data_IF_312318365348
#
_entry.id   IF_312318365348
#
_cell.length_a   1.000
_cell.length_b   1.000
_cell.length_c   1.000
_cell.angle_alpha   90.00
_cell.angle_beta   90.00
_cell.angle_gamma   90.00
#
_symmetry.space_group_name_H-M   'P 1'
#
loop_
_entity.id
_entity.type
_entity.pdbx_description
1 polymer ?
#
# COMPACT_ATOMS: atom_id res chain seq x y z
N UNK A 1 9.06 -8.60 8.73
CA UNK A 1 7.41 -8.45 9.60
C UNK A 1 7.20 -9.74 10.68
N UNK A 2 7.19 -10.01 10.98
CA UNK A 2 7.00 -11.14 11.86
C UNK A 2 5.50 -11.55 12.20
N UNK A 3 5.10 -12.86 12.61
CA UNK A 3 3.45 -13.30 12.81
C UNK A 3 2.64 -12.10 14.00
N UNK A 4 3.77 -11.86 14.75
CA UNK A 4 3.13 -10.85 15.78
C UNK A 4 2.78 -9.10 15.46
N UNK A 5 3.93 -8.56 14.31
CA UNK A 5 3.10 -7.79 13.59
C UNK A 5 2.07 -7.55 12.99
N UNK A 6 1.69 -8.96 12.26
CA UNK A 6 0.69 -9.27 11.24
C UNK A 6 -0.51 -9.70 12.15
N UNK A 7 -0.55 -10.00 13.74
CA UNK A 7 -1.28 -9.73 14.24
C UNK A 7 -2.16 -8.62 14.83
N UNK A 8 -0.70 -7.55 15.14
CA UNK A 8 -1.23 -5.57 15.44
C UNK A 8 -1.56 -5.53 13.98
N UNK A 9 -1.33 -5.73 12.90
CA UNK A 9 -1.27 -5.03 11.57
C UNK A 9 -2.73 -5.44 10.98
N UNK A 10 -3.17 -6.76 11.85
CA UNK A 10 -4.27 -7.39 10.72
C UNK A 10 -4.87 -8.31 11.62
N UNK A 11 -5.42 -7.96 12.59
CA UNK A 11 -5.97 -8.73 13.44
C UNK A 11 -6.77 -10.01 13.28
N UNK A 12 -7.62 -9.84 12.66
CA UNK A 12 -8.96 -10.78 11.84
C UNK A 12 -8.30 -11.16 10.83
N UNK A 13 -7.42 -11.41 10.09
CA UNK A 13 -7.04 -11.99 8.73
C UNK A 13 -6.41 -12.74 9.38
N UNK A 14 -5.40 -12.39 9.84
CA UNK A 14 -4.23 -13.70 11.23
C UNK A 14 -4.71 -14.54 12.11
N UNK A 15 -5.98 -14.40 12.35
CA UNK A 15 -6.89 -15.02 13.16
C UNK A 15 -7.03 -16.10 11.99
N UNK A 16 -7.83 -15.86 10.71
CA UNK A 16 -8.51 -16.18 9.75
C UNK A 16 -7.67 -18.02 9.43
N UNK A 17 -6.17 -16.89 8.81
CA UNK A 17 -5.53 -17.30 8.09
C UNK A 17 -4.43 -18.76 9.17
N UNK A 18 -4.67 -18.36 10.53
CA UNK A 18 -4.40 -19.83 11.67
C UNK A 18 -5.65 -20.49 11.93
N UNK A 19 -6.55 -20.02 11.78
CA UNK A 19 -8.05 -21.62 11.61
C UNK A 19 -7.83 -22.17 10.13
N UNK A 20 -7.13 -21.44 9.12
CA UNK A 20 -7.15 -22.13 7.95
C UNK A 20 -5.91 -23.09 7.51
N UNK A 21 -4.89 -22.96 8.23
CA UNK A 21 -3.57 -23.43 8.29
C UNK A 21 -3.85 -24.69 9.39
N UNK A 22 -4.44 -24.23 10.48
CA UNK A 22 -4.91 -25.60 11.41
C UNK A 22 -5.66 -26.58 10.78
N UNK A 23 -6.79 -26.49 9.86
CA UNK A 23 -7.55 -27.22 9.63
C UNK A 23 -6.78 -27.70 8.11
N UNK A 24 -5.96 -27.24 7.50
CA UNK A 24 -5.26 -27.88 6.64
C UNK A 24 -5.49 -27.53 5.25
N UNK A 25 -6.88 -26.62 5.35
CA UNK A 25 -7.06 -25.95 4.17
C UNK A 25 -6.86 -24.82 3.52
N UNK A 26 -5.50 -24.62 3.35
CA UNK A 26 -5.23 -23.39 2.77
C UNK A 26 -5.90 -23.38 0.81
N UNK A 27 -6.40 -22.93 0.32
CA UNK A 27 -6.74 -22.87 -0.87
C UNK A 27 -5.16 -22.68 -1.53
N UNK A 28 -5.48 -22.95 -2.79
CA UNK A 28 -4.66 -22.61 -4.10
C UNK A 28 -4.51 -21.43 -4.64
N UNK A 29 -5.80 -20.84 -4.79
CA UNK A 29 -5.76 -19.29 -5.40
C UNK A 29 -6.71 -18.50 -4.42
N UNK A 30 -5.00 -17.43 -4.28
CA UNK A 30 -6.09 -16.13 -3.54
C UNK A 30 -5.62 -14.86 -3.92
N UNK A 31 -6.48 -13.73 -3.77
CA UNK A 31 -6.68 -12.35 -4.32
C UNK A 31 -6.72 -11.55 -3.17
N UNK A 32 -5.76 -10.95 -2.83
CA UNK A 32 -5.46 -10.15 -1.70
C UNK A 32 -5.28 -8.55 -1.76
N UNK A 33 -6.74 -7.95 -1.93
CA UNK A 33 -7.00 -6.63 -2.22
C UNK A 33 -6.86 -5.64 -0.83
N UNK A 34 -5.60 -4.72 -1.35
CA UNK A 34 -5.02 -3.79 -0.26
C UNK A 34 -3.82 -3.52 0.24
N UNK A 35 -2.61 -2.70 0.32
CA UNK A 35 -1.56 -2.66 0.60
C UNK A 35 -0.73 -2.79 1.74
N UNK A 36 -1.84 -3.03 2.72
CA UNK A 36 -1.13 -3.23 3.87
C UNK A 36 -1.32 -4.36 4.42
N UNK A 37 0.09 -4.88 4.79
CA UNK A 37 1.18 -6.14 4.81
C UNK A 37 0.17 -7.21 4.18
N UNK A 38 -0.54 -7.23 3.30
CA UNK A 38 -0.49 -8.23 2.00
C UNK A 38 0.59 -9.29 1.25
N UNK A 39 1.08 -8.20 1.19
CA UNK A 39 2.60 -9.53 0.67
C UNK A 39 3.45 -9.44 2.12
N UNK A 40 3.26 -8.81 3.26
CA UNK A 40 4.23 -9.79 3.99
C UNK A 40 3.14 -11.35 4.68
N UNK A 41 1.97 -11.24 4.88
CA UNK A 41 1.09 -12.55 4.77
C UNK A 41 1.18 -13.43 3.91
N UNK A 42 1.04 -13.15 2.30
CA UNK A 42 1.63 -14.03 1.72
C UNK A 42 3.05 -15.01 1.50
N UNK A 43 4.02 -13.87 2.07
CA UNK A 43 5.31 -14.33 2.62
C UNK A 43 5.38 -15.39 3.85
N UNK A 44 4.49 -14.74 4.71
CA UNK A 44 4.50 -15.77 5.93
C UNK A 44 3.30 -17.14 5.80
N UNK A 45 3.35 -17.10 4.94
CA UNK A 45 2.21 -18.21 4.86
C UNK A 45 2.86 -19.10 3.55
N UNK A 46 3.74 -18.37 2.72
CA UNK A 46 4.79 -19.13 2.39
C UNK A 46 5.78 -19.72 2.95
N UNK A 47 6.10 -19.12 3.88
CA UNK A 47 7.27 -19.76 4.96
C UNK A 47 6.78 -20.81 5.70
N UNK A 48 4.86 -20.47 6.18
CA UNK A 48 4.59 -21.39 6.94
C UNK A 48 4.38 -22.93 6.31
N UNK A 49 4.34 -23.06 4.62
CA UNK A 49 4.03 -24.23 3.85
C UNK A 49 6.33 -25.14 3.71
N UNK A 50 7.08 -24.36 3.88
CA UNK A 50 8.06 -25.03 3.91
C UNK A 50 8.98 -24.80 5.12
N UNK A 51 8.35 -24.68 6.55
CA UNK A 51 8.91 -23.97 7.62
C UNK A 51 9.64 -25.91 8.42
N UNK A 52 10.84 -26.20 8.50
CA UNK A 52 11.02 -27.01 9.58
C UNK A 52 10.56 -27.12 10.66
N UNK A 53 10.64 -25.74 11.19
CA UNK A 53 10.48 -25.78 13.15
C UNK A 53 9.34 -24.90 13.44
N UNK A 54 7.97 -25.29 12.52
CA UNK A 54 6.77 -24.14 13.07
C UNK A 54 6.93 -23.88 14.38
N UNK A 55 5.87 -22.46 14.82
CA UNK A 55 5.89 -22.49 16.01
C UNK A 55 3.85 -22.65 16.01
N UNK A 56 3.59 -23.57 16.62
CA UNK A 56 1.85 -24.52 16.22
C UNK A 56 2.09 -23.94 14.29
N UNK A 57 1.58 -23.63 13.97
CA UNK A 57 0.97 -23.33 12.17
C UNK A 57 1.65 -22.62 11.78
N UNK A 58 2.46 -21.97 12.38
CA UNK A 58 2.94 -20.38 11.72
C UNK A 58 4.75 -20.82 11.60
N UNK A 59 5.67 -19.96 10.89
CA UNK A 59 6.69 -20.40 10.58
C UNK A 59 7.64 -19.95 11.17
N UNK A 60 8.57 -20.28 11.28
CA UNK A 60 9.85 -19.59 12.71
C UNK A 60 10.25 -18.39 12.33
N UNK A 61 10.02 -18.13 11.28
CA UNK A 61 11.31 -16.96 10.91
C UNK A 61 12.67 -17.08 10.88
N UNK A 62 13.19 -17.77 10.86
CA UNK A 62 15.03 -17.78 11.73
C UNK A 62 15.45 -19.34 10.88
N UNK A 63 14.71 -20.22 10.52
CA UNK A 63 15.40 -21.68 9.91
C UNK A 63 15.58 -21.67 8.02
N UNK A 64 16.66 -22.30 7.45
CA UNK A 64 16.89 -22.04 6.40
C UNK A 64 15.95 -21.57 5.22
N UNK A 65 14.59 -22.58 5.10
CA UNK A 65 13.74 -22.12 4.16
C UNK A 65 12.86 -20.67 4.65
N UNK A 66 12.89 -20.49 5.97
CA UNK A 66 12.11 -19.07 5.79
C UNK A 66 12.98 -17.71 5.79
N UNK A 67 14.39 -17.67 5.99
CA UNK A 67 15.04 -16.65 5.68
C UNK A 67 15.25 -16.93 4.28
N UNK A 68 15.19 -17.98 2.85
CA UNK A 68 15.51 -17.65 1.89
C UNK A 68 14.16 -17.47 1.46
N UNK A 69 12.80 -17.80 1.98
CA UNK A 69 11.79 -16.98 1.36
C UNK A 69 11.40 -15.17 1.98
N UNK A 70 12.28 -15.05 2.80
CA UNK A 70 12.17 -13.79 3.30
C UNK A 70 12.67 -13.05 1.98
N UNK A 71 14.32 -13.18 1.99
CA UNK A 71 15.27 -13.07 0.64
C UNK A 71 14.84 -13.56 -0.26
N UNK A 72 13.76 -13.67 -0.89
CA UNK A 72 13.06 -13.84 -2.28
C UNK A 72 13.75 -15.06 -3.32
N UNK A 73 15.09 -15.87 -2.07
CA UNK A 73 15.88 -16.80 -3.04
C UNK A 73 15.41 -18.35 -2.30
N UNK A 74 14.40 -18.36 -2.36
CA UNK A 74 13.78 -19.84 -2.31
C UNK A 74 13.50 -20.40 -3.64
N UNK A 75 13.78 -21.43 -3.94
CA UNK A 75 13.15 -22.06 -5.23
C UNK A 75 12.37 -21.99 -5.66
N UNK A 76 11.72 -22.80 -4.93
CA UNK A 76 9.94 -23.14 -4.71
C UNK A 76 9.14 -22.16 -4.64
N UNK A 77 9.33 -20.71 -4.26
CA UNK A 77 8.78 -19.72 -3.80
C UNK A 77 9.09 -18.30 -5.09
N UNK A 78 8.21 -18.23 -5.87
CA UNK A 78 8.42 -16.92 -6.88
C UNK A 78 7.58 -15.92 -6.42
N UNK A 79 8.54 -14.86 -6.28
CA UNK A 79 7.85 -13.63 -6.37
C UNK A 79 7.70 -12.90 -7.61
N UNK A 80 6.75 -12.01 -8.31
CA UNK A 80 6.54 -11.79 -9.59
C UNK A 80 6.56 -10.48 -9.35
N UNK A 81 7.06 -9.21 -9.62
CA UNK A 81 6.78 -7.49 -10.17
C UNK A 81 6.72 -7.44 -10.90
N UNK A 82 5.90 -5.85 -11.93
CA UNK A 82 5.67 -5.49 -12.75
C UNK A 82 7.03 -4.91 -13.49
N UNK A 83 8.14 -4.67 -14.42
CA UNK A 83 8.73 -4.26 -14.91
C UNK A 83 7.89 -3.58 -15.67
N UNK A 84 8.65 -2.08 -15.76
CA UNK A 84 7.99 -0.61 -16.22
C UNK A 84 6.56 -0.52 -16.29
N UNK A 85 5.68 -0.90 -15.07
CA UNK A 85 4.64 -0.65 -15.04
C UNK A 85 3.38 -2.07 -15.45
N UNK A 86 4.45 -3.08 -15.68
CA UNK A 86 3.71 -3.83 -16.85
C UNK A 86 4.25 -5.50 -16.70
N UNK A 87 3.21 -6.21 -16.06
CA UNK A 87 4.00 -8.16 -16.12
C UNK A 87 3.33 -8.71 -17.71
N UNK A 88 4.37 -8.78 -18.12
CA UNK A 88 4.06 -9.14 -19.75
C UNK A 88 3.85 -10.95 -19.75
N UNK A 89 2.75 -11.38 -20.63
CA UNK A 89 2.58 -12.36 -20.77
C UNK A 89 3.30 -13.65 -21.07
N UNK A 90 4.79 -13.32 -21.51
CA UNK A 90 5.71 -14.25 -21.60
C UNK A 90 6.20 -14.98 -20.30
N UNK A 91 6.37 -13.48 -19.34
CA UNK A 91 6.22 -14.01 -17.81
C UNK A 91 5.73 -14.51 -17.15
N UNK A 92 4.31 -14.69 -17.26
CA UNK A 92 3.46 -15.40 -16.88
C UNK A 92 3.18 -17.00 -17.24
N UNK A 93 3.52 -17.07 -18.52
CA UNK A 93 3.60 -18.34 -19.46
C UNK A 93 4.97 -19.31 -18.85
N UNK A 94 5.97 -18.60 -18.50
CA UNK A 94 7.08 -19.15 -18.01
C UNK A 94 6.39 -19.74 -16.69
N UNK A 95 6.10 -18.78 -15.76
CA UNK A 95 5.56 -19.26 -14.64
C UNK A 95 4.58 -20.62 -14.72
N UNK A 96 3.63 -20.71 -15.75
CA UNK A 96 2.66 -21.75 -15.47
C UNK A 96 3.32 -23.13 -16.61
N UNK A 97 4.46 -22.71 -17.16
CA UNK A 97 5.36 -24.19 -17.66
C UNK A 97 5.97 -24.58 -16.68
N UNK A 98 6.01 -24.11 -15.59
CA UNK A 98 6.74 -24.45 -14.17
C UNK A 98 6.31 -24.93 -13.11
N UNK A 99 4.86 -24.97 -13.45
CA UNK A 99 3.57 -25.32 -12.77
C UNK A 99 3.58 -26.83 -12.72
N UNK A 100 4.00 -27.39 -14.35
CA UNK A 100 4.18 -28.62 -14.66
C UNK A 100 5.14 -29.65 -14.37
N UNK A 101 6.23 -28.73 -13.50
CA UNK A 101 7.38 -29.30 -12.65
C UNK A 101 7.41 -29.86 -11.20
N UNK A 102 7.45 -30.70 -10.91
CA UNK A 102 8.00 -30.99 -9.52
C UNK A 102 8.77 -29.73 -8.84
N UNK A 103 8.26 -29.43 -7.25
CA UNK A 103 9.43 -28.08 -6.83
C UNK A 103 10.75 -29.22 -6.63
N UNK A 104 11.53 -28.41 -6.53
CA UNK A 104 13.18 -28.59 -6.46
C UNK A 104 13.66 -28.76 -4.81
N UNK A 105 12.82 -28.67 -4.24
CA UNK A 105 13.13 -28.91 -2.58
C UNK A 105 11.89 -29.38 -1.73
N UNK A 106 11.02 -29.77 -2.75
CA UNK A 106 9.29 -30.48 -2.29
C UNK A 106 8.21 -30.65 -3.39
N UNK A 107 7.48 -31.26 -2.66
CA UNK A 107 5.85 -30.95 -3.85
C UNK A 107 5.07 -29.86 -3.70
N UNK A 108 5.31 -28.98 -3.53
CA UNK A 108 4.69 -27.45 -3.58
C UNK A 108 5.45 -26.44 -3.93
N UNK A 109 4.74 -25.32 -5.02
CA UNK A 109 5.20 -24.53 -5.05
C UNK A 109 4.38 -23.14 -5.05
N UNK A 110 4.82 -22.24 -4.49
CA UNK A 110 4.35 -20.98 -4.18
C UNK A 110 4.83 -19.90 -5.22
N UNK A 111 3.36 -19.16 -5.72
CA UNK A 111 3.88 -18.19 -6.58
C UNK A 111 3.23 -16.70 -5.70
N UNK A 112 3.97 -15.41 -5.60
CA UNK A 112 3.20 -14.40 -5.53
C UNK A 112 3.57 -13.64 -6.48
N UNK A 113 1.79 -12.63 -6.61
CA UNK A 113 1.97 -11.75 -7.90
C UNK A 113 1.46 -10.60 -7.48
N UNK A 114 2.83 -9.71 -7.34
CA UNK A 114 2.38 -8.35 -6.76
C UNK A 114 1.63 -7.32 -8.24
N UNK A 115 1.20 -6.45 -7.45
CA UNK A 115 0.41 -5.48 -8.69
C UNK A 115 -0.27 -6.18 -9.78
N UNK A 116 -0.91 -7.30 -8.94
CA UNK A 116 -1.64 -8.18 -10.17
C UNK A 116 -2.82 -7.37 -11.21
N UNK A 117 -3.11 -6.45 -10.95
CA UNK A 117 -3.85 -5.43 -11.58
C UNK A 117 -3.05 -5.09 -13.04
N UNK A 118 -1.59 -4.82 -12.82
CA UNK A 118 -0.74 -5.01 -14.00
C UNK A 118 -0.19 -5.97 -14.93
N UNK A 119 -1.24 -6.79 -15.10
CA UNK A 119 -1.24 -7.96 -15.85
C UNK A 119 -1.73 -7.70 -17.07
N UNK A 120 -1.09 -7.56 -18.51
CA UNK A 120 -1.97 -7.46 -19.68
C UNK A 120 -3.23 -8.55 -19.19
N UNK A 121 -3.90 -8.68 -19.73
CA UNK A 121 -5.14 -9.48 -20.39
C UNK A 121 -4.72 -10.76 -20.67
N UNK A 122 -4.10 -11.14 -21.77
CA UNK A 122 -3.22 -12.31 -22.29
C UNK A 122 -2.53 -12.94 -21.18
N UNK A 123 -1.95 -12.54 -19.96
CA UNK A 123 -1.19 -12.69 -18.85
C UNK A 123 -2.15 -13.40 -17.88
N UNK A 124 -2.75 -12.08 -17.59
CA UNK A 124 -3.98 -12.49 -16.62
C UNK A 124 -4.80 -14.50 -17.24
N UNK A 125 -5.53 -14.03 -17.97
CA UNK A 125 -6.15 -15.26 -18.96
C UNK A 125 -5.00 -16.77 -19.37
N UNK A 126 -3.96 -16.97 -19.36
CA UNK A 126 -2.92 -17.57 -19.35
C UNK A 126 -2.66 -18.32 -17.68
N UNK A 127 -2.80 -17.91 -16.76
CA UNK A 127 -3.49 -18.27 -15.27
C UNK A 127 -4.90 -18.80 -15.03
N UNK A 128 -5.83 -18.43 -15.68
CA UNK A 128 -7.47 -19.02 -15.14
C UNK A 128 -7.23 -20.35 -15.36
N UNK A 129 -6.25 -21.47 -16.60
CA UNK A 129 -6.40 -23.07 -16.39
C UNK A 129 -5.84 -23.26 -15.13
N UNK A 130 -4.53 -22.75 -14.57
CA UNK A 130 -3.84 -23.22 -13.37
C UNK A 130 -4.94 -22.85 -12.11
N UNK A 131 -5.15 -21.84 -12.07
CA UNK A 131 -6.27 -21.53 -11.17
C UNK A 131 -7.88 -22.88 -10.82
N UNK A 132 -8.12 -22.81 -11.98
CA UNK A 132 -9.29 -24.31 -12.10
C UNK A 132 -8.38 -25.51 -11.95
N UNK A 133 -7.92 -25.77 -12.47
CA UNK A 133 -7.28 -27.35 -12.84
C UNK A 133 -6.06 -26.98 -12.32
N UNK A 134 -4.98 -27.33 -11.10
CA UNK A 134 -3.59 -27.30 -10.79
C UNK A 134 -3.03 -28.52 -10.88
N UNK A 135 -2.38 -28.72 -11.88
CA UNK A 135 -1.83 -30.33 -12.17
C UNK A 135 -0.91 -30.43 -10.99
N UNK A 136 -0.39 -30.07 -9.77
CA UNK A 136 0.45 -30.21 -8.79
C UNK A 136 -0.33 -29.49 -7.59
N UNK A 137 0.66 -29.45 -6.28
CA UNK A 137 0.48 -28.31 -4.99
C UNK A 137 0.92 -27.14 -5.03
N UNK A 138 -0.20 -26.54 -5.36
CA UNK A 138 0.47 -24.96 -5.98
C UNK A 138 -0.14 -24.04 -4.74
N UNK A 139 0.26 -22.99 -4.99
CA UNK A 139 -0.16 -22.03 -3.87
C UNK A 139 0.13 -20.91 -4.65
N UNK A 140 -1.19 -19.27 -5.19
CA UNK A 140 -1.26 -18.69 -6.06
C UNK A 140 -1.75 -17.67 -5.09
N UNK A 141 -0.65 -16.56 -5.00
CA UNK A 141 -0.93 -15.53 -3.62
C UNK A 141 -1.11 -13.85 -4.97
N UNK A 142 -2.13 -13.51 -5.62
CA UNK A 142 -2.51 -12.29 -6.39
C UNK A 142 -2.60 -11.18 -5.22
N UNK A 143 -1.69 -10.38 -5.37
CA UNK A 143 -1.62 -8.78 -4.59
C UNK A 143 -2.28 -7.38 -5.62
N UNK A 144 -3.11 -6.85 -5.19
CA UNK A 144 -3.23 -5.90 -5.52
C UNK A 144 -4.13 -4.74 -4.81
N UNK A 145 -3.54 -3.28 -5.00
CA UNK A 145 -4.24 -2.11 -4.45
C UNK A 145 -5.67 -2.04 -4.23
N UNK A 146 -6.01 -2.64 -5.84
CA UNK A 146 -7.31 -2.47 -5.50
C UNK A 146 -8.18 -3.34 -6.72
N UNK A 147 -9.50 -4.52 -6.06
CA UNK A 147 -9.83 -5.49 -6.42
C UNK A 147 -10.88 -5.39 -8.16
N UNK A 148 -10.87 -4.20 -7.68
CA UNK A 148 -11.56 -3.65 -8.97
C UNK A 148 -11.42 -3.40 -10.75
N UNK A 149 -10.17 -3.43 -10.42
CA UNK A 149 -9.05 -3.31 -11.24
C UNK A 149 -8.47 -4.79 -12.01
N UNK A 150 -9.27 -6.17 -11.23
CA UNK A 150 -8.85 -7.02 -11.30
C UNK A 150 -9.91 -8.15 -12.51
N UNK A 151 -9.45 -8.82 -13.79
CA UNK A 151 -10.50 -9.42 -14.45
C UNK A 151 -11.58 -9.97 -13.27
N UNK A 152 -13.05 -10.13 -13.68
CA UNK A 152 -13.81 -10.69 -13.02
C UNK A 152 -14.02 -12.33 -13.25
N UNK A 153 -13.55 -12.59 -14.04
CA UNK A 153 -12.60 -14.29 -14.32
C UNK A 153 -11.81 -14.65 -13.70
N UNK A 154 -11.25 -13.73 -12.87
CA UNK A 154 -10.12 -14.00 -12.27
C UNK A 154 -10.68 -13.83 -10.60
N UNK A 155 -11.45 -13.32 -10.32
CA UNK A 155 -12.25 -12.83 -9.40
C UNK A 155 -13.33 -14.19 -8.89
N UNK A 156 -13.80 -14.09 -9.67
CA UNK A 156 -14.99 -15.94 -9.55
C UNK A 156 -13.87 -17.16 -8.91
N UNK A 157 -12.92 -17.46 -9.16
CA UNK A 157 -11.89 -18.41 -9.07
C UNK A 157 -11.01 -18.42 -7.99
N UNK A 158 -10.68 -16.70 -7.12
CA UNK A 158 -9.80 -16.66 -6.13
C UNK A 158 -10.78 -16.82 -4.77
N UNK A 159 -10.21 -17.01 -3.72
CA UNK A 159 -10.33 -15.97 -2.31
C UNK A 159 -10.08 -14.93 -2.01
N UNK A 160 -10.59 -13.76 -2.11
CA UNK A 160 -10.62 -13.08 -2.18
C UNK A 160 -10.87 -12.32 -0.30
N UNK A 161 -9.91 -11.84 0.42
CA UNK A 161 -8.98 -10.84 1.23
C UNK A 161 -9.12 -9.38 1.30
N UNK A 162 -9.33 -9.18 2.27
CA UNK A 162 -9.33 -7.27 2.14
C UNK A 162 -8.43 -6.55 3.38
N UNK A 163 -7.33 -6.89 2.79
CA UNK A 163 -5.92 -6.07 3.59
C UNK A 163 -6.19 -4.18 3.83
N UNK A 164 -7.25 -3.90 4.80
CA UNK A 164 -7.56 -2.75 4.89
C UNK A 164 -6.27 -2.38 5.84
N UNK A 165 -6.06 -0.67 5.56
CA UNK A 165 -5.18 -0.21 6.48
C UNK A 165 -5.87 0.13 8.03
N UNK A 166 -5.33 -0.53 8.84
CA UNK A 166 -5.40 -0.18 10.55
C UNK A 166 -4.16 1.35 10.81
N UNK A 167 -5.01 2.56 10.42
CA UNK A 167 -4.01 3.22 11.01
C UNK A 167 -3.78 3.42 12.52
N UNK A 168 -3.99 3.06 13.07
CA UNK A 168 -3.97 2.83 15.07
C UNK A 168 -3.00 2.21 14.91
N UNK A 169 -2.80 1.02 14.29
CA UNK A 169 -1.86 0.14 14.72
C UNK A 169 -0.34 0.43 13.81
N UNK A 170 -0.41 1.04 12.50
CA UNK A 170 0.56 1.91 11.91
C UNK A 170 1.38 2.76 12.72
N UNK A 171 0.29 3.37 13.26
CA UNK A 171 0.84 5.11 14.20
C UNK A 171 1.53 3.80 15.49
N UNK A 172 0.95 3.55 16.15
CA UNK A 172 1.76 2.61 17.36
C UNK A 172 3.01 2.09 16.78
N UNK A 173 3.26 1.33 15.38
CA UNK A 173 4.40 1.04 15.13
C UNK A 173 5.56 2.13 15.19
N UNK A 174 4.97 3.16 14.24
CA UNK A 174 6.07 4.26 13.84
C UNK A 174 6.26 5.36 15.22
N UNK A 175 5.59 5.16 16.09
CA UNK A 175 5.93 5.64 17.81
C UNK A 175 6.78 4.80 18.54
N UNK A 176 6.85 3.42 18.18
CA UNK A 176 7.79 2.63 18.87
C UNK A 176 8.96 2.80 18.08
N UNK A 177 9.17 2.93 16.10
CA UNK A 177 10.35 3.24 15.85
C UNK A 177 11.12 4.41 16.10
N UNK A 178 10.40 5.70 17.00
CA UNK A 178 10.87 6.92 17.78
C UNK A 178 10.54 7.92 17.10
N UNK A 179 9.13 8.01 16.10
CA UNK A 179 8.31 8.99 15.72
C UNK A 179 7.87 9.68 16.78
N UNK A 180 7.80 10.96 17.11
CA UNK A 180 6.89 11.43 17.71
C UNK A 180 5.17 11.42 17.52
N UNK A 181 4.52 11.54 18.58
CA UNK A 181 2.91 10.90 18.16
C UNK A 181 2.33 11.66 16.84
N UNK A 182 2.82 12.87 16.99
CA UNK A 182 1.73 13.80 16.01
C UNK A 182 2.48 13.50 14.78
N UNK A 183 3.80 13.35 14.53
CA UNK A 183 4.37 12.81 12.99
C UNK A 183 4.01 11.41 12.98
N UNK A 184 3.59 10.69 13.30
CA UNK A 184 3.23 9.09 13.58
C UNK A 184 1.91 9.17 13.10
N UNK A 185 0.91 9.77 13.64
CA UNK A 185 0.05 9.99 13.24
C UNK A 185 -0.36 10.62 11.91
N UNK A 186 0.35 11.89 11.89
CA UNK A 186 0.42 12.17 10.35
C UNK A 186 0.73 11.38 8.98
N UNK A 187 2.15 10.43 9.55
CA UNK A 187 2.66 9.23 8.41
C UNK A 187 2.16 8.79 8.35
N UNK A 188 0.84 7.93 9.19
CA UNK A 188 -0.16 6.56 9.26
C UNK A 188 -1.15 7.13 8.86
N UNK A 189 -1.87 8.49 8.54
CA UNK A 189 -2.76 9.27 7.53
C UNK A 189 -2.53 9.41 6.14
N UNK A 190 -1.08 9.33 6.16
CA UNK A 190 -0.45 10.00 4.83
C UNK A 190 -0.41 9.03 3.64
N UNK A 191 0.11 7.85 4.55
CA UNK A 191 0.98 6.36 3.92
C UNK A 191 -0.03 5.20 3.28
N UNK A 192 0.04 5.10 1.80
CA UNK A 192 -0.61 4.38 1.14
C UNK A 192 0.02 2.99 1.42
N UNK A 193 0.82 2.45 1.82
CA UNK A 193 1.72 1.24 2.12
C UNK A 193 2.59 1.51 3.37
N UNK A 194 3.04 0.28 3.71
CA UNK A 194 4.07 -0.09 4.83
C UNK A 194 5.04 0.48 4.61
N UNK A 195 5.82 -0.11 3.54
CA UNK A 195 7.08 0.39 2.85
C UNK A 195 6.77 1.96 2.84
N UNK A 196 6.10 3.01 2.19
CA UNK A 196 6.18 3.92 1.83
C UNK A 196 6.08 4.97 3.55
N UNK A 197 5.18 4.09 4.36
CA UNK A 197 5.79 5.54 5.92
C UNK A 197 6.89 4.13 6.18
N UNK A 198 7.89 3.44 6.46
CA UNK A 198 9.02 3.14 6.64
C UNK A 198 9.95 3.75 5.85
N UNK A 199 9.89 4.15 4.95
CA UNK A 199 10.69 5.31 4.03
C UNK A 199 10.66 6.84 4.31
N UNK A 200 9.63 6.72 4.65
CA UNK A 200 9.05 8.71 4.94
C UNK A 200 9.81 8.31 6.87
N UNK A 201 9.42 8.04 7.21
CA UNK A 201 9.58 7.76 8.61
C UNK A 201 11.23 8.52 9.34
N UNK A 202 12.20 8.39 8.36
CA UNK A 202 13.36 8.62 8.32
C UNK A 202 13.95 9.92 7.13
N UNK A 203 12.78 10.69 6.81
CA UNK A 203 13.16 11.45 5.62
C UNK A 203 12.76 12.53 6.12
N UNK A 204 14.22 13.36 6.60
CA UNK A 204 13.82 14.92 7.07
C UNK A 204 13.22 15.46 6.06
N UNK A 205 13.45 15.91 4.87
CA UNK A 205 12.56 16.50 4.02
C UNK A 205 11.24 16.60 4.03
N UNK A 206 10.93 15.55 3.90
CA UNK A 206 9.40 14.90 4.18
C UNK A 206 8.94 15.92 5.48
N UNK A 207 9.24 15.11 6.54
CA UNK A 207 8.92 16.31 7.68
C UNK A 207 9.31 18.26 7.46
N UNK A 208 10.13 18.35 6.97
CA UNK A 208 10.15 20.04 6.66
C UNK A 208 8.94 20.09 5.63
N UNK A 209 8.76 19.40 4.71
CA UNK A 209 7.45 19.94 3.92
C UNK A 209 6.31 19.58 4.84
N UNK A 210 5.89 19.15 5.67
CA UNK A 210 4.68 18.38 6.67
C UNK A 210 4.99 19.68 7.75
N UNK A 211 5.52 20.25 8.19
CA UNK A 211 5.98 21.41 9.29
C UNK A 211 5.46 22.44 8.38
N UNK A 212 6.04 23.49 7.04
CA UNK A 212 5.82 24.33 6.25
C UNK A 212 4.08 24.11 5.84
N UNK A 213 3.68 23.19 5.95
CA UNK A 213 2.27 22.56 5.52
C UNK A 213 0.71 23.22 6.49
N UNK A 214 1.65 22.09 7.78
CA UNK A 214 1.06 22.88 8.70
C UNK A 214 0.91 24.23 9.31
N UNK A 215 1.74 25.04 9.01
CA UNK A 215 1.81 26.50 9.43
C UNK A 215 0.65 27.07 8.40
N UNK A 216 0.91 26.52 6.81
CA UNK A 216 -0.12 27.17 5.72
C UNK A 216 -1.36 26.91 6.38
N UNK A 217 -1.84 25.25 6.55
CA UNK A 217 -3.54 25.13 6.87
C UNK A 217 -3.21 25.73 8.07
N UNK A 218 -3.12 25.79 9.42
CA UNK A 218 -3.10 27.16 10.68
C UNK A 218 -3.52 28.39 10.09
N UNK A 219 -2.66 29.13 9.06
CA UNK A 219 -2.90 29.98 8.35
C UNK A 219 -4.25 30.75 7.89
N UNK A 220 -4.58 29.34 7.30
CA UNK A 220 -5.58 29.49 6.27
C UNK A 220 -7.07 29.49 7.14
N UNK A 221 -6.98 28.83 7.84
CA UNK A 221 -8.17 28.51 9.02
C UNK A 221 -8.41 29.85 9.60
N UNK A 222 -7.28 30.53 10.10
CA UNK A 222 -7.51 31.61 11.11
C UNK A 222 -7.21 33.26 10.46
N UNK A 223 -6.11 33.13 9.10
CA UNK A 223 -6.33 34.51 9.17
C UNK A 223 -5.41 34.26 7.23
N UNK A 224 -6.56 35.01 6.38
CA UNK A 224 -6.00 34.46 4.95
C UNK A 224 -4.55 35.05 4.46
N UNK A 225 -4.67 36.65 4.90
CA UNK A 225 -3.43 37.52 4.75
C UNK A 225 -1.79 36.29 4.81
N UNK A 226 -2.08 36.30 5.81
CA UNK A 226 -1.13 35.30 6.65
C UNK A 226 -0.78 33.65 5.66
N UNK A 227 -1.92 33.10 5.36
CA UNK A 227 -1.95 31.87 4.51
C UNK A 227 -1.56 32.80 2.96
N UNK A 228 -2.07 33.35 2.78
CA UNK A 228 -0.66 33.93 1.13
C UNK A 228 0.31 34.28 1.11
N UNK A 229 0.75 34.79 2.35
CA UNK A 229 2.45 34.65 2.57
C UNK A 229 3.30 33.27 2.71
N UNK A 230 2.40 32.75 3.08
CA UNK A 230 2.85 31.09 3.17
C UNK A 230 3.09 30.09 2.17
N UNK A 231 2.27 30.78 0.87
CA UNK A 231 1.85 30.03 -0.32
C UNK A 231 3.57 30.14 -0.96
N UNK A 232 3.94 31.10 -0.36
CA UNK A 232 5.77 31.95 -1.34
C UNK A 232 6.39 30.64 -0.78
N UNK A 233 6.19 30.49 0.84
CA UNK A 233 7.71 29.30 1.13
C UNK A 233 7.53 28.13 0.83
N UNK A 234 6.14 27.27 0.52
CA UNK A 234 5.54 26.27 -0.10
C UNK A 234 6.04 26.34 -1.69
N UNK A 235 5.76 27.11 -2.15
CA UNK A 235 6.27 27.17 -3.99
C UNK A 235 7.77 27.15 -4.29
N UNK A 236 8.66 27.78 -2.76
CA UNK A 236 10.19 27.47 -2.99
C UNK A 236 10.43 25.93 -2.23
N UNK A 237 9.49 25.35 -1.58
CA UNK A 237 10.06 23.96 -1.07
C UNK A 237 9.45 22.80 -2.19
N UNK A 238 8.59 22.85 -3.22
CA UNK A 238 7.72 22.38 -3.82
C UNK A 238 8.55 22.68 -5.45
N UNK A 239 9.94 22.50 -5.31
CA UNK A 239 10.92 22.61 -6.65
C UNK A 239 10.58 21.63 -7.73
N UNK A 240 9.54 20.51 -7.55
CA UNK A 240 9.15 19.52 -8.66
C UNK A 240 8.29 18.89 -8.31
N UNK A 241 7.19 18.15 -9.80
CA UNK A 241 5.99 18.26 -9.50
C UNK A 241 5.75 17.01 -8.21
N UNK A 242 6.54 15.95 -8.05
CA UNK A 242 6.72 14.59 -7.44
C UNK A 242 6.39 15.96 -5.82
N UNK A 243 7.18 16.62 -5.54
CA UNK A 243 6.84 17.17 -4.25
C UNK A 243 6.24 18.58 -4.19
N UNK A 244 5.55 18.81 -5.26
CA UNK A 244 3.93 19.75 -5.28
C UNK A 244 2.77 18.46 -4.78
N UNK A 245 2.81 17.17 -5.63
CA UNK A 245 1.98 16.10 -5.49
C UNK A 245 1.73 16.20 -3.60
N UNK A 246 3.42 15.72 -2.96
CA UNK A 246 3.49 15.61 -1.80
C UNK A 246 2.65 16.32 -0.83
N UNK A 247 3.13 17.86 -0.87
CA UNK A 247 1.88 18.99 -0.56
C UNK A 247 1.07 19.21 -0.71
N UNK A 248 0.01 18.60 -1.65
CA UNK A 248 -1.17 18.55 -1.78
C UNK A 248 -1.80 17.45 -1.21
N UNK A 249 -0.95 16.14 -1.08
CA UNK A 249 -1.34 14.93 -0.27
C UNK A 249 -1.31 15.32 1.23
N UNK A 250 -0.29 15.88 1.95
CA UNK A 250 -0.35 16.42 3.00
C UNK A 250 -1.44 17.45 3.35
N UNK A 251 -1.56 18.39 2.61
CA UNK A 251 -2.77 19.60 2.86
C UNK A 251 -3.98 18.76 2.79
N UNK A 252 -4.60 18.01 2.35
CA UNK A 252 -5.34 17.10 2.43
C UNK A 252 -5.95 16.32 3.66
N UNK A 253 -4.53 15.54 4.26
CA UNK A 253 -4.73 15.04 5.30
C UNK A 253 -4.59 16.05 6.39
N UNK A 254 -4.10 17.11 6.61
CA UNK A 254 -4.13 18.25 7.43
C UNK A 254 -5.64 18.75 7.77
N UNK A 255 -6.00 18.98 6.69
CA UNK A 255 -7.41 19.55 6.44
C UNK A 255 -8.62 18.76 6.82
N UNK A 256 -8.34 17.08 6.97
CA UNK A 256 -9.55 16.55 6.74
C UNK A 256 -9.77 16.09 8.01
N UNK A 257 -8.56 16.37 8.74
CA UNK A 257 -8.55 16.87 10.51
C UNK A 257 -9.75 17.61 11.10
N UNK A 258 -9.76 18.31 10.32
CA UNK A 258 -10.95 20.13 10.37
C UNK A 258 -11.76 19.66 9.68
N UNK A 259 -12.88 18.81 9.51
CA UNK A 259 -14.15 18.53 8.93
C UNK A 259 -14.95 18.31 9.99
N UNK A 260 -14.75 18.49 11.34
CA UNK A 260 -15.71 19.38 11.75
C UNK A 260 -16.08 20.72 11.80
N UNK A 261 -15.48 21.68 11.38
CA UNK A 261 -15.70 22.67 11.29
C UNK A 261 -15.95 23.08 9.58
N UNK A 262 -16.97 24.03 9.59
CA UNK A 262 -17.90 24.40 7.79
C UNK A 262 -16.17 25.21 7.57
N UNK A 263 -15.30 26.03 8.12
CA UNK A 263 -14.11 26.63 7.96
C UNK A 263 -12.96 25.33 6.73
N UNK A 264 -12.97 24.26 7.93
CA UNK A 264 -12.31 23.22 7.55
C UNK A 264 -12.70 23.11 6.34
N UNK A 265 -14.56 22.45 5.99
CA UNK A 265 -14.79 21.81 5.06
C UNK A 265 -14.86 22.68 3.98
N UNK A 266 -15.15 23.95 3.83
CA UNK A 266 -14.83 24.47 2.60
C UNK A 266 -13.32 24.75 2.32
N UNK A 267 -12.23 24.63 2.97
CA UNK A 267 -11.06 24.87 2.67
C UNK A 267 -10.32 23.61 1.99
N UNK A 268 -10.88 22.31 2.60
CA UNK A 268 -10.70 21.09 1.58
C UNK A 268 -11.29 21.17 0.42
N UNK A 269 -12.56 21.53 0.27
CA UNK A 269 -13.17 21.45 -1.28
C UNK A 269 -12.27 22.76 -1.68
N UNK A 270 -12.07 24.01 -1.43
CA UNK A 270 -11.13 25.00 -2.04
C UNK A 270 -9.60 24.21 -2.33
N UNK A 271 -9.28 23.36 -1.22
CA UNK A 271 -7.75 23.06 -2.07
C UNK A 271 -8.07 21.93 -2.86
N UNK A 272 -9.20 20.84 -2.69
CA UNK A 272 -8.99 20.14 -4.15
C UNK A 272 -9.39 20.63 -5.35
N UNK A 273 -9.93 21.75 -5.84
CA UNK A 273 -10.20 22.51 -6.87
C UNK A 273 -9.27 22.71 -7.37
N UNK A 274 -8.08 23.65 -6.45
CA UNK A 274 -6.80 24.06 -6.73
C UNK A 274 -5.86 23.18 -6.87
N UNK A 275 -5.96 21.63 -6.69
CA UNK A 275 -5.44 20.68 -7.12
C UNK A 275 -5.90 20.36 -8.61
N UNK A 276 -6.84 19.98 -8.87
CA UNK A 276 -7.27 20.20 -10.41
C UNK A 276 -7.15 20.80 -11.34
N UNK A 277 -6.70 22.51 -10.45
CA UNK A 277 -6.24 23.22 -11.63
C UNK A 277 -4.78 23.28 -12.05
N UNK A 278 -4.17 22.26 -11.10
CA UNK A 278 -2.89 22.67 -10.98
C UNK A 278 -2.40 21.28 -11.85
N UNK A 279 -3.48 19.91 -12.17
CA UNK A 279 -3.28 18.81 -12.92
C UNK A 279 -3.68 19.09 -14.37
N UNK A 280 -4.15 20.29 -14.26
CA UNK A 280 -4.09 21.10 -15.73
C UNK A 280 -3.42 22.14 -15.78
N UNK A 281 -1.95 21.95 -15.43
CA UNK A 281 -1.26 22.42 -15.35
C UNK A 281 -1.51 24.67 -15.58
N UNK A 282 -2.30 24.87 -14.64
CA UNK A 282 -1.86 25.97 -13.37
C UNK A 282 -0.79 25.90 -12.91
N UNK A 283 -0.47 26.44 -12.91
CA UNK A 283 1.48 26.91 -11.37
C UNK A 283 1.15 26.21 -10.11
N UNK A 284 1.71 25.87 -9.45
CA UNK A 284 1.70 25.57 -7.86
C UNK A 284 0.88 26.17 -7.21
N UNK A 285 2.01 27.63 -7.07
CA UNK A 285 1.95 28.66 -6.20
C UNK A 285 0.34 29.66 -7.07
N UNK A 286 0.02 29.56 -8.21
CA UNK A 286 -1.06 30.45 -8.46
C UNK A 286 -2.18 29.27 -8.03
N UNK A 287 -2.42 28.13 -8.15
CA UNK A 287 -3.45 27.26 -7.84
C UNK A 287 -3.91 27.40 -6.43
N UNK A 288 -2.69 27.69 -5.11
CA UNK A 288 -2.78 27.95 -3.92
C UNK A 288 -3.53 28.88 -3.18
N UNK A 289 -2.76 30.09 -4.22
CA UNK A 289 -3.29 31.65 -4.29
C UNK A 289 -4.81 31.89 -4.32
N UNK A 290 -5.11 31.19 -5.34
CA UNK A 290 -6.62 31.00 -5.67
C UNK A 290 -7.36 30.57 -4.58
N UNK A 291 -7.25 29.02 -4.21
CA UNK A 291 -7.38 28.67 -3.14
C UNK A 291 -8.00 29.83 -1.66
N UNK A 292 -6.86 30.03 -1.15
CA UNK A 292 -6.97 31.15 -0.51
C UNK A 292 -7.76 32.48 -0.81
N UNK A 293 -7.57 33.23 -2.09
CA UNK A 293 -8.17 34.28 -2.37
C UNK A 293 -10.06 34.02 -2.81
N UNK A 294 -10.06 33.31 -3.03
CA UNK A 294 -11.73 32.61 -3.91
C UNK A 294 -12.62 32.61 -2.09
N UNK A 295 -12.04 32.34 -1.53
CA UNK A 295 -13.06 32.69 0.38
C UNK A 295 -13.29 34.52 0.49
N UNK A 296 -12.47 35.24 -0.63
CA UNK A 296 -12.26 36.43 0.31
C UNK A 296 -13.04 36.67 -0.98
N UNK A 297 -13.48 36.17 -1.71
CA UNK A 297 -14.42 37.19 -3.05
C UNK A 297 -16.04 36.31 -2.68
N UNK A 298 -16.23 35.31 -2.48
CA UNK A 298 -17.79 35.08 -2.17
C UNK A 298 -18.11 36.00 -0.44
N UNK A 299 -17.35 36.87 0.13
CA UNK A 299 -18.26 37.37 1.15
C UNK A 299 -18.06 38.82 1.44
N UNK A 300 -18.34 39.23 -0.39
CA UNK A 300 -18.58 40.37 -1.14
C UNK A 300 -19.96 40.22 -1.96
#
# INVERSE_FOLDING_TARGET
MTVEDLRQAQPQLTETFQQILEAGRLNHAYLFSGNFSSFAMALTLSQSLFCENRQGVWSCGTCRACRLIESEDFSDVTVVRPVNGIIKTERIRELVRNFSQSGMEGNKQVFIICDADKMHVNAANSLLKVIEEPQSEIYIFLLTADEHLILPTIKSRTQIFHFRKNQAALQHQLEEAGLIKSQAELLAAYSQTQEEADQLASNRSFFELVSESQRFVKAALTNENQAYLQVAKLAKLAEDKDKQEQIFKILEVLLAKELGSEIGRKKLEDLLEAKKMWRANVSFQNALEYMILKASAQAR
#
